data_IF_966364151091
#
_entry.id   IF_966364151091
#
_cell.length_a   1.000
_cell.length_b   1.000
_cell.length_c   1.000
_cell.angle_alpha   90.00
_cell.angle_beta   90.00
_cell.angle_gamma   90.00
#
_symmetry.space_group_name_H-M   'P 1'
#
loop_
_entity.id
_entity.type
_entity.pdbx_description
1 polymer ?
#
# COMPACT_ATOMS: atom_id res chain seq x y z
N UNK A 1 -17.42 14.75 -67.07
CA UNK A 1 -16.95 15.14 -65.66
C UNK A 1 -17.56 15.65 -64.64
N UNK A 2 -18.57 16.71 -64.81
CA UNK A 2 -19.21 17.62 -63.96
C UNK A 2 -20.26 16.51 -63.71
N UNK A 3 -20.96 15.69 -64.60
CA UNK A 3 -22.06 14.98 -64.18
C UNK A 3 -21.56 13.80 -63.24
N UNK A 4 -20.41 13.15 -63.66
CA UNK A 4 -20.05 11.96 -62.61
C UNK A 4 -19.56 12.77 -61.24
N UNK A 5 -19.12 13.53 -60.81
CA UNK A 5 -18.99 14.15 -59.99
C UNK A 5 -20.84 14.45 -58.67
N UNK A 6 -21.42 15.03 -59.90
CA UNK A 6 -22.76 15.05 -59.13
C UNK A 6 -23.29 13.89 -59.00
N UNK A 7 -23.29 12.87 -59.43
CA UNK A 7 -23.90 11.14 -59.35
C UNK A 7 -23.22 10.99 -57.94
N UNK A 8 -21.71 11.22 -58.02
CA UNK A 8 -20.86 10.47 -56.95
C UNK A 8 -21.40 11.33 -55.95
N UNK A 9 -21.31 12.56 -55.89
CA UNK A 9 -22.29 13.26 -54.29
C UNK A 9 -23.35 12.88 -54.09
N UNK A 10 -24.49 12.58 -54.99
CA UNK A 10 -25.76 12.57 -55.09
C UNK A 10 -25.68 10.76 -53.98
N UNK A 11 -25.46 9.82 -54.94
CA UNK A 11 -25.23 8.75 -54.13
C UNK A 11 -24.58 8.47 -52.74
N UNK A 12 -23.95 9.33 -52.52
CA UNK A 12 -23.24 9.45 -51.36
C UNK A 12 -24.18 9.79 -49.98
N UNK A 13 -24.82 11.23 -50.71
CA UNK A 13 -25.67 12.22 -49.58
C UNK A 13 -27.29 10.70 -49.19
N UNK A 14 -27.61 10.43 -50.90
CA UNK A 14 -28.57 9.08 -50.16
C UNK A 14 -28.03 7.87 -49.62
N UNK A 15 -26.69 7.78 -49.55
CA UNK A 15 -26.24 6.48 -48.41
C UNK A 15 -26.34 7.43 -47.43
N UNK A 16 -26.07 8.67 -47.03
CA UNK A 16 -26.00 8.92 -45.64
C UNK A 16 -27.52 8.95 -45.14
N UNK A 17 -28.41 9.66 -46.21
CA UNK A 17 -29.88 9.54 -45.73
C UNK A 17 -30.53 8.03 -45.38
N UNK A 18 -29.73 6.95 -46.05
CA UNK A 18 -30.66 5.48 -46.01
C UNK A 18 -29.76 5.39 -44.50
N UNK A 19 -28.50 5.45 -44.05
CA UNK A 19 -27.83 5.23 -42.88
C UNK A 19 -28.87 5.58 -41.76
N UNK A 20 -29.20 6.66 -41.50
CA UNK A 20 -30.04 7.92 -41.19
C UNK A 20 -31.40 7.06 -40.74
N UNK A 21 -32.49 6.89 -42.07
CA UNK A 21 -33.19 6.19 -42.14
C UNK A 21 -33.56 4.60 -41.73
N UNK A 22 -32.85 4.49 -41.80
CA UNK A 22 -32.20 2.81 -41.05
C UNK A 22 -31.89 2.76 -39.05
N UNK A 23 -31.42 3.82 -39.02
CA UNK A 23 -30.82 4.25 -37.36
C UNK A 23 -32.50 4.63 -36.82
N UNK A 24 -33.37 4.85 -37.14
CA UNK A 24 -34.37 5.82 -36.82
C UNK A 24 -35.01 4.17 -35.84
N UNK A 25 -35.49 3.30 -36.27
CA UNK A 25 -35.71 1.96 -35.71
C UNK A 25 -35.10 2.05 -34.12
N UNK A 26 -33.70 1.77 -34.58
CA UNK A 26 -32.92 1.50 -33.31
C UNK A 26 -32.95 2.67 -31.96
N UNK A 27 -33.10 3.74 -32.38
CA UNK A 27 -33.40 4.92 -31.69
C UNK A 27 -34.88 4.88 -30.51
N UNK A 28 -35.72 4.39 -32.08
CA UNK A 28 -36.63 4.29 -30.72
C UNK A 28 -37.02 3.32 -30.01
N UNK A 29 -37.12 1.90 -30.70
CA UNK A 29 -36.46 1.08 -29.22
C UNK A 29 -35.43 1.41 -28.46
N UNK A 30 -34.38 1.89 -28.62
CA UNK A 30 -33.44 2.18 -27.41
C UNK A 30 -34.54 3.25 -26.41
N UNK A 31 -35.10 4.35 -26.45
CA UNK A 31 -35.82 5.14 -25.75
C UNK A 31 -37.11 4.23 -25.38
N UNK A 32 -37.42 3.64 -25.90
CA UNK A 32 -38.59 2.25 -25.16
C UNK A 32 -37.98 1.99 -23.98
N UNK A 33 -36.35 0.55 -24.11
CA UNK A 33 -35.70 0.72 -23.48
C UNK A 33 -35.28 0.91 -22.04
N UNK A 34 -34.85 2.49 -22.30
CA UNK A 34 -34.67 3.43 -21.29
C UNK A 34 -35.89 3.71 -20.05
N UNK A 35 -36.84 3.98 -21.17
CA UNK A 35 -38.02 4.32 -19.91
C UNK A 35 -38.45 2.87 -19.75
N UNK A 36 -38.15 1.57 -19.83
CA UNK A 36 -38.76 0.35 -18.98
C UNK A 36 -37.34 0.11 -17.76
N UNK A 37 -36.70 0.26 -18.40
CA UNK A 37 -35.13 0.43 -17.56
C UNK A 37 -35.47 1.23 -16.25
N UNK A 38 -35.62 2.73 -16.55
CA UNK A 38 -36.27 3.54 -15.12
C UNK A 38 -37.45 2.65 -14.64
N UNK A 39 -38.80 2.69 -15.52
CA UNK A 39 -39.28 1.72 -14.11
C UNK A 39 -39.07 0.58 -13.53
N UNK A 40 -38.09 -0.37 -14.12
CA UNK A 40 -37.85 -1.69 -13.71
C UNK A 40 -36.97 -0.82 -11.80
N UNK A 41 -35.79 -0.35 -12.49
CA UNK A 41 -34.68 0.43 -11.64
C UNK A 41 -35.55 0.96 -10.45
N UNK A 42 -36.70 1.31 -10.82
CA UNK A 42 -37.65 2.10 -9.25
C UNK A 42 -38.12 1.25 -8.43
N UNK A 43 -38.62 0.29 -9.33
CA UNK A 43 -39.11 -0.84 -8.54
C UNK A 43 -38.58 -1.58 -7.63
N UNK A 44 -37.45 -2.25 -8.63
CA UNK A 44 -35.94 -2.95 -7.69
C UNK A 44 -35.56 -1.90 -6.52
N UNK A 45 -35.55 -1.10 -6.43
CA UNK A 45 -34.99 0.08 -5.85
C UNK A 45 -35.92 0.14 -4.29
N UNK A 46 -36.81 0.42 -4.71
CA UNK A 46 -38.12 0.07 -3.71
C UNK A 46 -38.33 -1.08 -2.93
N UNK A 47 -37.82 -2.35 -3.82
CA UNK A 47 -38.02 -3.34 -2.90
C UNK A 47 -36.82 -3.47 -2.07
N UNK A 48 -35.31 -3.29 -2.36
CA UNK A 48 -34.32 -3.54 -2.06
C UNK A 48 -34.10 -2.33 -0.74
N UNK A 49 -34.85 -1.13 -0.71
CA UNK A 49 -34.50 -0.51 0.35
C UNK A 49 -35.52 -0.82 1.34
N UNK A 50 -36.59 -1.25 1.16
CA UNK A 50 -37.63 -2.17 1.95
C UNK A 50 -37.30 -3.09 3.28
N UNK A 51 -36.25 -4.00 2.04
CA UNK A 51 -35.71 -5.02 2.63
C UNK A 51 -34.83 -5.10 3.14
N UNK A 52 -34.37 -4.21 3.03
CA UNK A 52 -32.45 -3.44 4.06
C UNK A 52 -33.31 -2.98 5.01
N UNK A 53 -34.17 -2.50 5.42
CA UNK A 53 -34.59 -1.91 6.21
C UNK A 53 -35.64 -2.54 7.67
N UNK A 54 -36.14 -3.58 7.05
CA UNK A 54 -36.91 -5.34 7.09
C UNK A 54 -36.02 -5.77 8.17
N UNK A 55 -34.32 -6.18 7.33
CA UNK A 55 -33.45 -6.79 8.15
C UNK A 55 -32.69 -5.57 9.00
N UNK A 56 -32.95 -4.51 9.43
CA UNK A 56 -32.34 -3.94 10.40
C UNK A 56 -31.37 -3.34 10.07
N UNK A 57 -30.83 -3.02 8.94
CA UNK A 57 -29.57 -2.75 8.59
C UNK A 57 -28.93 -0.96 8.78
N UNK A 58 -30.58 -0.15 9.15
CA UNK A 58 -30.14 1.04 9.51
C UNK A 58 -30.01 1.25 10.87
N UNK A 59 -30.20 0.06 11.94
CA UNK A 59 -30.21 -0.14 13.27
C UNK A 59 -28.46 -0.84 13.86
N UNK A 60 -28.11 -1.54 13.01
CA UNK A 60 -26.80 -1.80 12.70
C UNK A 60 -25.46 -0.51 12.59
N UNK A 61 -26.27 -0.04 11.84
CA UNK A 61 -25.23 1.50 11.03
C UNK A 61 -24.99 1.81 11.85
N UNK A 62 -25.99 2.82 12.78
CA UNK A 62 -26.69 3.69 13.90
C UNK A 62 -25.64 2.99 14.32
N UNK A 63 -25.75 1.70 15.44
CA UNK A 63 -24.67 0.95 16.31
C UNK A 63 -23.29 1.49 16.12
N UNK A 64 -23.09 1.11 14.83
CA UNK A 64 -21.41 1.32 14.00
C UNK A 64 -20.57 2.55 13.99
N UNK A 65 -22.09 3.88 14.38
CA UNK A 65 -21.79 5.01 14.23
C UNK A 65 -21.24 6.08 12.79
N UNK A 66 -21.56 4.72 11.99
CA UNK A 66 -21.32 5.32 10.41
C UNK A 66 -22.39 6.18 10.03
N UNK A 67 -23.53 6.75 10.90
CA UNK A 67 -24.34 7.53 10.93
C UNK A 67 -23.85 9.33 10.85
N UNK A 68 -22.59 9.31 11.29
CA UNK A 68 -22.00 10.37 11.92
C UNK A 68 -20.93 11.02 10.53
N UNK A 69 -21.53 9.57 9.62
CA UNK A 69 -20.33 10.09 8.73
C UNK A 69 -20.96 10.54 7.49
N UNK A 70 -22.75 10.44 7.39
CA UNK A 70 -23.33 10.65 6.34
C UNK A 70 -24.00 12.04 7.02
N UNK A 71 -23.97 12.41 7.79
CA UNK A 71 -24.86 13.56 8.16
C UNK A 71 -24.17 14.70 7.38
N UNK A 72 -22.96 14.82 7.35
CA UNK A 72 -22.34 16.05 6.33
C UNK A 72 -23.40 16.46 5.47
N UNK A 73 -23.44 15.49 4.73
CA UNK A 73 -23.96 15.48 2.79
C UNK A 73 -25.55 15.68 2.86
N UNK A 74 -26.32 16.00 3.69
CA UNK A 74 -27.60 16.45 3.76
C UNK A 74 -28.48 15.00 3.48
N UNK A 75 -27.82 14.01 3.44
CA UNK A 75 -28.27 12.31 3.46
C UNK A 75 -29.33 11.97 4.53
N UNK A 76 -30.11 12.29 5.24
CA UNK A 76 -30.58 12.15 6.12
C UNK A 76 -31.47 10.93 6.25
N UNK A 77 -31.07 10.33 5.11
CA UNK A 77 -32.06 9.03 4.83
C UNK A 77 -30.57 7.94 5.23
N UNK A 78 -30.65 6.51 6.19
CA UNK A 78 -30.33 5.61 6.31
C UNK A 78 -29.20 5.36 5.32
N UNK A 79 -28.41 4.28 5.47
CA UNK A 79 -27.67 3.21 4.49
C UNK A 79 -28.40 2.76 3.56
N UNK A 80 -29.49 1.64 4.02
CA UNK A 80 -30.50 1.30 3.33
C UNK A 80 -30.99 2.31 2.27
N UNK A 81 -31.19 3.44 2.63
CA UNK A 81 -31.52 4.34 1.17
C UNK A 81 -30.24 4.42 -0.33
N UNK A 82 -29.00 4.78 0.72
CA UNK A 82 -28.09 4.60 -0.20
C UNK A 82 -27.37 3.97 -1.00
N UNK A 83 -27.77 2.48 -0.23
CA UNK A 83 -28.09 1.58 -0.68
C UNK A 83 -28.77 1.15 -2.50
N UNK A 84 -30.31 1.62 -1.79
CA UNK A 84 -31.24 1.62 -2.76
C UNK A 84 -30.92 2.75 -3.91
N UNK A 85 -30.13 4.18 -3.68
CA UNK A 85 -29.96 5.09 -4.60
C UNK A 85 -28.73 4.61 -5.59
N UNK A 86 -27.72 4.15 -5.16
CA UNK A 86 -26.62 3.33 -5.92
C UNK A 86 -27.03 2.58 -6.86
N UNK A 87 -27.86 1.36 -6.08
CA UNK A 87 -28.62 -0.06 -7.07
C UNK A 87 -29.35 0.76 -8.03
N UNK A 88 -30.15 1.98 -8.05
CA UNK A 88 -31.42 2.82 -9.20
C UNK A 88 -30.53 2.90 -9.98
N UNK A 89 -29.14 3.81 -9.88
CA UNK A 89 -28.08 4.51 -10.75
C UNK A 89 -27.40 3.45 -11.75
N UNK A 90 -26.75 2.33 -11.11
CA UNK A 90 -26.03 0.67 -11.62
C UNK A 90 -27.87 0.42 -12.64
N UNK A 91 -28.28 0.40 -12.23
CA UNK A 91 -29.25 -0.33 -12.95
C UNK A 91 -29.95 0.56 -14.54
N UNK A 92 -29.84 2.08 -13.92
CA UNK A 92 -29.83 3.00 -14.93
C UNK A 92 -28.96 2.74 -15.67
N UNK A 93 -27.95 3.34 -15.40
CA UNK A 93 -26.44 2.44 -16.16
C UNK A 93 -26.23 1.43 -17.28
N UNK A 94 -26.83 0.51 -16.15
CA UNK A 94 -26.46 -0.88 -17.59
C UNK A 94 -27.54 -0.82 -18.19
N UNK A 95 -28.78 -0.65 -18.11
CA UNK A 95 -30.27 -0.25 -19.54
C UNK A 95 -29.98 0.99 -20.23
N UNK A 96 -29.05 1.88 -19.80
CA UNK A 96 -28.89 2.92 -21.10
C UNK A 96 -27.35 2.21 -21.80
N UNK A 97 -26.51 1.21 -21.71
CA UNK A 97 -25.62 0.45 -22.33
C UNK A 97 -26.42 -0.05 -23.07
N UNK A 98 -27.49 -0.68 -22.80
CA UNK A 98 -28.09 -2.27 -23.60
C UNK A 98 -29.19 -1.11 -25.03
N UNK A 99 -29.44 0.11 -24.14
CA UNK A 99 -30.52 1.17 -25.05
C UNK A 99 -29.33 1.90 -25.85
N UNK A 100 -28.29 1.91 -26.08
CA UNK A 100 -27.27 2.64 -26.84
C UNK A 100 -26.51 1.43 -27.87
N UNK A 101 -26.57 0.20 -27.57
CA UNK A 101 -26.37 -1.15 -28.27
C UNK A 101 -27.53 -1.18 -29.59
N UNK A 102 -28.63 -1.21 -28.77
CA UNK A 102 -30.10 -0.93 -29.38
C UNK A 102 -29.82 0.09 -30.52
N UNK A 103 -29.52 1.74 -30.28
CA UNK A 103 -29.77 2.54 -31.04
C UNK A 103 -28.33 2.77 -32.25
N UNK A 104 -27.49 1.21 -31.94
CA UNK A 104 -26.49 1.49 -33.20
C UNK A 104 -24.70 2.51 -32.83
N UNK A 105 -24.72 2.62 -31.43
CA UNK A 105 -23.84 3.57 -30.69
C UNK A 105 -23.15 3.23 -30.13
N UNK A 106 -22.50 2.01 -30.55
CA UNK A 106 -21.26 1.02 -29.69
C UNK A 106 -20.61 1.51 -29.36
N UNK A 107 -19.68 3.15 -29.70
CA UNK A 107 -18.74 4.07 -29.48
C UNK A 107 -19.10 4.29 -27.62
N UNK A 108 -20.41 4.92 -28.11
CA UNK A 108 -21.12 5.38 -26.91
C UNK A 108 -21.23 4.09 -25.60
N UNK A 109 -21.46 3.62 -26.34
CA UNK A 109 -21.91 1.85 -25.00
C UNK A 109 -20.82 1.85 -24.58
N UNK A 110 -19.69 1.18 -24.84
CA UNK A 110 -18.30 0.87 -24.70
C UNK A 110 -17.77 2.18 -23.58
N UNK A 111 -17.67 3.00 -24.12
CA UNK A 111 -17.40 4.22 -23.10
C UNK A 111 -18.24 4.25 -21.79
N UNK A 112 -19.40 3.94 -21.79
CA UNK A 112 -20.24 3.87 -20.58
C UNK A 112 -20.04 2.69 -20.00
N UNK A 113 -20.04 1.34 -20.45
CA UNK A 113 -19.58 0.01 -19.62
C UNK A 113 -18.23 0.41 -19.14
N UNK A 114 -17.03 1.21 -19.80
CA UNK A 114 -15.64 1.46 -19.06
C UNK A 114 -16.11 2.74 -18.00
N UNK A 115 -17.08 3.41 -17.89
CA UNK A 115 -17.45 4.38 -16.95
C UNK A 115 -18.09 3.64 -15.64
N UNK A 116 -19.17 2.76 -15.89
CA UNK A 116 -19.86 1.82 -14.79
C UNK A 116 -18.69 1.20 -14.37
N UNK A 117 -17.76 0.56 -14.86
CA UNK A 117 -16.71 -0.41 -14.35
C UNK A 117 -15.71 0.16 -13.16
N UNK A 118 -15.09 1.87 -13.73
CA UNK A 118 -14.60 2.59 -12.63
C UNK A 118 -15.39 3.06 -11.71
N UNK A 119 -16.67 2.99 -11.26
CA UNK A 119 -17.35 3.50 -10.42
C UNK A 119 -16.96 2.37 -9.18
N UNK A 120 -16.99 1.50 -9.25
CA UNK A 120 -16.58 0.17 -7.99
C UNK A 120 -15.31 0.09 -7.03
N UNK A 121 -14.26 0.48 -8.43
CA UNK A 121 -12.77 0.66 -8.55
C UNK A 121 -12.70 2.35 -8.00
N UNK A 122 -13.45 3.36 -8.03
CA UNK A 122 -13.31 4.23 -7.28
C UNK A 122 -13.25 4.57 -5.83
N UNK A 123 -14.44 3.35 -5.32
CA UNK A 123 -14.94 3.35 -4.00
C UNK A 123 -14.10 2.61 -3.84
N UNK A 124 -13.51 1.19 -3.70
CA UNK A 124 -12.11 0.94 -3.49
C UNK A 124 -11.46 1.30 -2.94
N UNK A 125 -11.18 2.03 -4.26
CA UNK A 125 -9.54 3.03 -3.94
C UNK A 125 -9.76 4.04 -2.67
N UNK A 126 -11.34 4.83 -2.24
CA UNK A 126 -11.00 5.68 -1.52
C UNK A 126 -10.91 4.88 -0.33
N UNK A 127 -11.90 3.65 -0.25
CA UNK A 127 -11.81 2.81 1.09
C UNK A 127 -10.13 2.82 0.82
N UNK A 128 -9.08 1.79 0.77
CA UNK A 128 -7.80 1.68 0.45
C UNK A 128 -7.37 2.95 0.55
N UNK A 129 -6.91 3.90 0.33
CA UNK A 129 -6.61 5.22 0.43
C UNK A 129 -6.73 5.66 2.15
N UNK A 130 -7.80 5.79 2.87
CA UNK A 130 -8.55 5.67 3.78
C UNK A 130 -8.07 4.92 4.90
N UNK A 131 -7.84 3.61 4.59
CA UNK A 131 -7.09 2.73 5.26
C UNK A 131 -5.98 2.39 5.15
N UNK A 132 -5.29 2.36 4.32
CA UNK A 132 -4.17 2.48 3.62
C UNK A 132 -2.77 3.79 4.70
N UNK A 133 -3.47 4.51 4.77
CA UNK A 133 -3.11 6.33 5.20
C UNK A 133 -2.98 6.02 7.12
N UNK A 134 -3.98 5.49 6.60
CA UNK A 134 -4.11 5.15 8.29
C UNK A 134 -3.42 3.91 9.44
N UNK A 135 -3.19 2.79 8.08
CA UNK A 135 -1.94 1.42 8.45
C UNK A 135 -0.75 2.57 8.50
N UNK A 136 -0.70 3.15 7.51
CA UNK A 136 0.72 3.47 7.32
C UNK A 136 1.18 4.30 8.35
N UNK A 137 0.51 5.67 9.16
CA UNK A 137 0.99 6.18 9.86
C UNK A 137 0.64 5.39 11.97
N UNK A 138 0.04 4.48 11.41
CA UNK A 138 -0.08 3.62 12.42
C UNK A 138 1.33 2.48 12.96
N UNK A 139 1.83 2.17 11.71
CA UNK A 139 2.97 1.63 11.90
C UNK A 139 3.83 1.81 12.06
N UNK A 140 4.30 3.59 11.08
CA UNK A 140 5.13 4.40 11.97
C UNK A 140 5.49 4.71 12.66
N UNK A 141 4.19 4.92 13.39
CA UNK A 141 3.98 5.62 15.33
C UNK A 141 4.52 4.40 16.30
N UNK A 142 3.46 3.03 15.69
CA UNK A 142 4.38 1.55 16.69
C UNK A 142 6.15 1.98 16.33
N UNK A 143 6.66 1.76 15.21
CA UNK A 143 8.23 1.65 14.97
C UNK A 143 9.00 3.05 15.57
N UNK A 144 8.63 4.34 15.47
CA UNK A 144 8.72 5.43 16.33
C UNK A 144 8.90 5.24 17.79
N UNK A 145 7.67 4.36 18.47
CA UNK A 145 7.78 4.24 19.96
C UNK A 145 8.79 3.06 20.43
N UNK A 146 8.34 1.91 18.89
CA UNK A 146 9.88 1.02 19.85
C UNK A 146 11.09 1.31 19.83
N UNK A 147 11.28 2.53 18.54
CA UNK A 147 12.74 2.96 18.82
C UNK A 147 13.46 3.58 19.83
N UNK A 148 12.40 4.88 20.38
CA UNK A 148 12.34 5.43 22.00
C UNK A 148 12.96 4.56 22.89
N UNK A 149 11.84 3.05 22.62
CA UNK A 149 11.83 2.11 23.69
C UNK A 149 13.35 1.76 23.96
N UNK A 150 14.22 1.36 22.58
CA UNK A 150 15.50 1.50 22.49
C UNK A 150 16.52 2.47 22.45
N UNK A 151 15.97 3.30 23.38
CA UNK A 151 16.83 4.63 23.03
C UNK A 151 17.66 5.12 22.07
N UNK A 152 16.89 4.82 20.50
CA UNK A 152 17.43 4.92 20.15
C UNK A 152 17.64 7.05 18.99
N UNK A 153 18.96 7.67 18.97
CA UNK A 153 18.37 8.84 18.83
C UNK A 153 17.32 9.54 17.60
N UNK A 154 17.67 8.05 16.58
CA UNK A 154 16.81 8.50 15.35
C UNK A 154 15.48 7.52 15.15
N UNK A 155 14.86 7.53 16.55
CA UNK A 155 13.41 7.01 16.73
C UNK A 155 12.92 7.48 15.23
N UNK A 156 12.90 8.92 15.56
CA UNK A 156 11.83 9.51 15.13
C UNK A 156 12.06 9.30 13.45
N UNK A 157 13.16 9.46 12.94
CA UNK A 157 13.18 9.25 11.29
C UNK A 157 13.24 7.94 11.03
N UNK A 158 12.95 7.03 11.66
CA UNK A 158 12.96 5.49 11.45
C UNK A 158 11.08 5.20 11.44
N UNK A 159 10.49 6.04 12.06
CA UNK A 159 9.29 6.07 12.37
C UNK A 159 8.57 6.45 11.16
N UNK A 160 9.14 7.50 10.59
CA UNK A 160 8.84 8.23 9.88
C UNK A 160 8.93 8.01 8.17
N UNK A 161 9.96 7.24 8.12
CA UNK A 161 10.80 6.08 6.94
C UNK A 161 9.35 4.67 6.76
N UNK A 162 9.03 4.75 8.04
CA UNK A 162 8.39 3.67 7.59
C UNK A 162 6.81 4.18 7.18
N UNK A 163 6.16 5.34 7.58
CA UNK A 163 5.28 6.12 7.36
C UNK A 163 5.11 6.33 6.15
N UNK A 164 6.19 6.87 5.38
CA UNK A 164 6.27 7.41 3.92
C UNK A 164 6.49 6.18 3.08
N UNK A 165 6.80 4.92 3.26
CA UNK A 165 7.07 4.03 2.27
C UNK A 165 5.64 3.58 2.39
N UNK A 166 4.42 3.01 3.47
CA UNK A 166 3.55 2.55 3.40
C UNK A 166 2.42 3.95 3.18
N UNK A 167 2.78 5.13 2.80
CA UNK A 167 2.01 6.37 2.36
C UNK A 167 2.28 5.64 0.51
N UNK A 168 3.41 5.68 0.17
CA UNK A 168 3.94 5.35 -0.95
C UNK A 168 3.52 3.94 -1.80
N UNK A 169 3.60 2.88 -1.07
CA UNK A 169 2.69 1.85 -1.12
C UNK A 169 1.28 2.11 -1.71
N UNK A 170 0.65 2.24 -0.46
CA UNK A 170 -1.16 2.76 -0.26
C UNK A 170 -1.05 3.67 -1.78
N UNK A 171 -0.25 5.06 -1.89
CA UNK A 171 -0.83 5.72 -3.48
C UNK A 171 -0.49 4.60 -4.76
N UNK A 172 0.67 3.95 -4.89
CA UNK A 172 0.78 3.51 -5.91
C UNK A 172 -0.32 2.00 -6.33
N UNK A 173 -0.69 1.15 -5.48
CA UNK A 173 -2.13 0.58 -5.01
C UNK A 173 -3.23 1.32 -5.68
N UNK A 174 -3.13 2.43 -5.39
CA UNK A 174 -4.78 3.26 -5.86
C UNK A 174 -4.54 3.94 -6.92
N UNK A 175 -3.53 4.63 -7.63
CA UNK A 175 -3.05 4.47 -9.31
C UNK A 175 -3.40 2.91 -9.97
N UNK A 176 -2.95 2.10 -9.28
CA UNK A 176 -3.25 0.56 -9.94
C UNK A 176 -4.70 0.63 -10.39
N UNK A 177 -5.76 0.63 -9.41
CA UNK A 177 -7.20 0.69 -9.23
C UNK A 177 -7.80 0.98 -10.22
N UNK A 178 -7.54 2.68 -10.62
CA UNK A 178 -8.00 3.72 -11.28
C UNK A 178 -7.46 3.59 -12.82
N UNK A 179 -6.38 2.71 -12.96
CA UNK A 179 -6.18 2.73 -14.48
C UNK A 179 -6.74 1.93 -15.57
N UNK A 180 -7.29 2.73 -16.44
CA UNK A 180 -8.40 2.58 -17.29
C UNK A 180 -7.54 1.35 -18.46
N UNK A 181 -6.12 0.92 -18.53
CA UNK A 181 -5.92 -0.18 -18.73
C UNK A 181 -4.39 -0.70 -17.97
N UNK A 182 -4.78 -1.56 -17.36
CA UNK A 182 -3.96 -1.76 -15.88
C UNK A 182 -2.42 -2.07 -16.58
N UNK A 183 -2.76 -3.09 -17.66
CA UNK A 183 -1.64 -3.72 -17.64
C UNK A 183 -0.38 -3.31 -17.89
N UNK A 184 -0.61 -1.94 -19.13
CA UNK A 184 0.78 -1.12 -19.22
C UNK A 184 1.64 -0.40 -18.66
N UNK A 185 0.30 0.53 -17.82
CA UNK A 185 0.12 1.28 -16.61
C UNK A 185 1.34 0.66 -15.46
N UNK A 186 0.67 -0.80 -14.96
CA UNK A 186 1.12 -1.18 -13.98
C UNK A 186 3.03 -1.47 -14.08
N UNK A 187 2.88 -2.22 -15.17
CA UNK A 187 4.49 -2.49 -16.07
C UNK A 187 5.60 -2.04 -15.65
N UNK A 188 4.92 -0.57 -15.73
CA UNK A 188 6.28 0.90 -15.76
C UNK A 188 6.25 1.02 -14.50
N UNK A 189 4.73 0.94 -13.46
CA UNK A 189 4.99 1.33 -12.32
C UNK A 189 5.99 0.62 -11.40
N UNK A 190 5.34 -1.02 -11.90
CA UNK A 190 6.44 -1.79 -10.85
C UNK A 190 7.70 -2.21 -11.26
N UNK A 191 8.07 -2.01 -12.29
CA UNK A 191 9.77 -1.30 -13.08
C UNK A 191 10.37 -0.24 -11.99
N UNK A 192 9.59 0.68 -11.92
CA UNK A 192 9.77 2.05 -11.50
C UNK A 192 10.34 1.84 -9.84
N UNK A 193 9.20 0.98 -9.35
CA UNK A 193 9.37 0.89 -7.82
C UNK A 193 10.51 -0.12 -7.51
N UNK A 194 10.34 -1.18 -8.35
CA UNK A 194 11.29 -2.45 -8.37
C UNK A 194 13.13 -1.43 -8.20
N UNK A 195 13.14 -0.69 -8.98
CA UNK A 195 14.75 -0.30 -9.13
C UNK A 195 14.87 0.65 -7.97
N UNK A 196 14.04 1.59 -7.20
CA UNK A 196 14.18 2.34 -6.04
C UNK A 196 14.20 1.70 -4.84
N UNK A 197 13.47 0.26 -5.34
CA UNK A 197 13.53 -1.20 -3.78
C UNK A 197 15.37 -1.45 -3.92
N UNK A 198 15.67 -1.91 -4.88
CA UNK A 198 16.39 -2.39 -5.13
C UNK A 198 17.66 -1.73 -4.84
N UNK A 199 17.80 -0.57 -4.92
CA UNK A 199 18.78 0.63 -4.75
C UNK A 199 18.90 0.82 -3.13
N UNK A 200 17.62 0.83 -3.01
CA UNK A 200 17.74 1.06 -1.26
C UNK A 200 18.29 -0.13 -0.76
N UNK A 201 17.76 -1.39 -1.10
CA UNK A 201 18.46 -2.45 -0.29
C UNK A 201 19.78 -2.52 -0.56
N UNK A 202 20.66 -2.71 -1.97
CA UNK A 202 21.75 -2.24 -2.13
C UNK A 202 22.70 -1.11 -1.34
N UNK A 203 22.38 -0.06 -0.92
CA UNK A 203 22.93 1.18 -0.34
C UNK A 203 22.59 1.04 1.35
N UNK A 204 21.63 0.12 1.79
CA UNK A 204 21.51 -0.47 3.13
C UNK A 204 22.08 -1.88 3.41
N UNK A 205 22.27 -2.33 2.31
CA UNK A 205 22.74 -4.01 2.61
C UNK A 205 24.24 -4.32 2.59
N UNK A 206 24.85 -3.17 1.58
CA UNK A 206 26.23 -2.91 2.08
C UNK A 206 26.60 -2.51 2.64
N UNK A 207 25.98 -0.80 3.22
CA UNK A 207 26.55 -0.24 5.08
C UNK A 207 26.36 -1.25 5.95
N UNK A 208 25.42 -2.00 5.92
CA UNK A 208 24.72 -3.04 6.85
C UNK A 208 25.86 -4.33 7.07
N UNK A 209 26.52 -4.80 6.36
CA UNK A 209 27.29 -5.51 6.59
C UNK A 209 28.64 -5.73 7.54
N UNK A 210 29.03 -4.29 7.44
CA UNK A 210 30.28 -3.96 8.09
C UNK A 210 29.68 -3.67 10.02
N UNK A 211 28.71 -3.10 9.81
CA UNK A 211 27.59 -3.25 11.39
C UNK A 211 27.59 -4.52 12.46
N UNK A 212 27.08 -5.60 11.07
CA UNK A 212 26.38 -6.62 11.55
C UNK A 212 27.61 -7.93 11.81
N UNK A 213 28.69 -7.32 11.30
CA UNK A 213 30.07 -8.31 11.27
C UNK A 213 30.84 -8.08 12.88
N UNK A 214 30.78 -6.86 13.27
CA UNK A 214 31.34 -6.33 14.59
C UNK A 214 30.29 -6.80 15.54
N UNK A 215 29.21 -6.69 15.37
CA UNK A 215 27.89 -7.03 16.13
C UNK A 215 28.19 -8.92 16.40
N UNK A 216 28.27 -9.47 15.27
CA UNK A 216 28.59 -11.10 15.54
C UNK A 216 30.18 -11.42 16.34
N UNK A 217 31.11 -10.30 16.02
CA UNK A 217 32.07 -10.60 16.59
C UNK A 217 32.23 -10.46 18.08
N UNK A 218 31.39 -9.13 18.31
CA UNK A 218 31.75 -9.22 19.70
C UNK A 218 30.77 -10.54 20.36
N UNK A 219 29.87 -11.08 20.01
CA UNK A 219 29.13 -12.17 20.80
C UNK A 219 30.04 -13.13 20.91
N UNK A 220 30.99 -13.24 20.59
CA UNK A 220 32.13 -14.21 19.90
C UNK A 220 33.23 -14.00 21.30
N UNK A 221 33.57 -12.90 20.80
CA UNK A 221 34.55 -12.05 21.96
C UNK A 221 33.81 -11.99 23.58
N UNK A 222 32.85 -12.04 23.52
CA UNK A 222 32.03 -11.71 25.05
C UNK A 222 32.41 -13.12 25.72
N UNK A 223 32.73 -14.05 24.86
CA UNK A 223 32.90 -15.57 25.45
C UNK A 223 34.39 -15.92 25.55
N UNK A 224 35.09 -15.38 24.73
CA UNK A 224 36.40 -15.62 24.89
C UNK A 224 37.34 -15.20 25.55
N UNK A 225 36.82 -13.21 26.12
CA UNK A 225 37.68 -12.38 26.67
C UNK A 225 36.73 -11.93 27.66
N UNK A 226 37.59 -11.33 28.91
CA UNK A 226 37.20 -11.39 30.07
C UNK A 226 37.66 -10.01 30.59
N UNK A 227 36.50 -9.03 31.42
CA UNK A 227 37.28 -8.50 31.70
C UNK A 227 38.76 -8.39 32.71
N UNK A 228 39.82 -7.28 32.21
CA UNK A 228 40.95 -7.14 32.88
C UNK A 228 41.57 -8.71 32.18
N UNK A 229 41.54 -8.96 31.17
CA UNK A 229 42.07 -9.70 30.04
C UNK A 229 43.47 -9.30 29.79
N UNK A 230 44.71 -9.92 29.72
CA UNK A 230 45.88 -9.23 29.07
C UNK A 230 45.69 -9.47 27.81
N UNK A 231 45.79 -8.66 26.67
CA UNK A 231 45.75 -9.35 25.56
C UNK A 231 46.95 -8.27 24.78
N UNK A 232 47.56 -9.27 23.56
CA UNK A 232 48.80 -8.40 22.78
C UNK A 232 48.32 -7.83 21.68
N UNK A 233 48.26 -6.67 21.49
CA UNK A 233 47.49 -6.16 19.84
C UNK A 233 48.95 -4.84 19.41
N UNK A 234 49.10 -4.74 18.61
CA UNK A 234 50.28 -4.10 17.76
C UNK A 234 51.41 -4.35 18.76
N UNK A 235 52.00 -5.49 18.96
CA UNK A 235 53.06 -5.08 19.88
C UNK A 235 53.12 -4.74 21.16
N UNK A 236 51.91 -4.55 21.77
CA UNK A 236 51.51 -3.86 23.02
C UNK A 236 50.95 -4.36 23.67
N UNK A 237 50.96 -5.12 24.81
CA UNK A 237 49.72 -5.27 26.03
C UNK A 237 49.28 -4.68 26.26
N UNK A 238 47.87 -4.76 26.43
CA UNK A 238 46.95 -4.04 26.67
C UNK A 238 45.80 -4.88 27.85
N UNK A 239 45.16 -4.07 28.14
CA UNK A 239 44.04 -4.78 29.27
C UNK A 239 42.70 -4.29 28.46
N UNK A 240 41.67 -5.41 28.49
CA UNK A 240 40.64 -5.52 28.34
C UNK A 240 39.77 -4.27 29.18
N UNK A 241 39.26 -3.28 28.89
CA UNK A 241 38.22 -2.92 29.62
C UNK A 241 36.90 -2.88 29.42
N UNK A 242 36.28 -2.66 28.10
CA UNK A 242 34.71 -3.19 27.72
C UNK A 242 34.68 -3.78 26.71
N UNK A 243 33.79 -4.78 26.62
CA UNK A 243 33.70 -5.56 25.37
C UNK A 243 32.02 -5.17 25.37
N UNK A 244 31.80 -3.91 24.02
CA UNK A 244 30.97 -3.63 23.40
C UNK A 244 30.28 -4.25 22.25
N UNK A 245 29.38 -3.77 22.36
CA UNK A 245 28.62 -4.53 20.73
C UNK A 245 29.29 -4.38 19.60
N UNK A 246 29.34 -3.32 18.97
CA UNK A 246 30.52 -3.14 18.05
C UNK A 246 31.79 -2.98 18.11
N UNK A 247 32.53 -2.42 19.45
CA UNK A 247 33.95 -2.33 19.78
C UNK A 247 34.30 -2.41 20.77
N UNK A 248 35.66 -3.07 21.16
CA UNK A 248 36.29 -3.47 22.15
C UNK A 248 37.14 -2.37 22.69
N UNK A 249 36.98 -1.89 24.11
CA UNK A 249 37.63 -0.71 24.58
C UNK A 249 39.08 -1.93 25.54
N UNK A 250 40.25 -1.06 25.36
CA UNK A 250 41.47 -1.52 25.79
C UNK A 250 42.15 -0.43 26.66
N UNK A 251 43.52 -0.30 27.24
CA UNK A 251 43.48 0.61 27.80
C UNK A 251 45.20 -0.06 28.11
N UNK A 252 45.75 0.99 28.08
CA UNK A 252 47.67 0.37 28.27
C UNK A 252 47.77 2.10 28.55
N UNK A 253 48.36 1.66 30.25
CA UNK A 253 48.74 2.45 31.85
C UNK A 253 47.37 4.03 31.21
N UNK A 254 47.31 4.82 30.95
CA UNK A 254 46.26 6.09 30.92
C UNK A 254 45.49 6.35 29.37
N UNK A 255 46.09 5.57 28.49
CA UNK A 255 45.50 5.77 26.76
C UNK A 255 44.64 4.60 26.52
N UNK A 256 42.91 4.67 26.09
CA UNK A 256 41.99 4.42 26.03
C UNK A 256 42.10 4.25 24.60
N UNK A 257 42.26 3.01 23.75
CA UNK A 257 42.21 2.54 22.52
C UNK A 257 40.91 1.82 22.02
N UNK A 258 40.19 2.14 21.19
CA UNK A 258 38.79 1.76 20.53
C UNK A 258 39.13 0.67 19.73
N UNK A 259 38.92 -0.55 19.57
CA UNK A 259 39.05 -1.24 18.49
C UNK A 259 38.14 -1.74 17.89
N UNK A 260 37.70 -2.36 16.83
CA UNK A 260 36.06 -3.06 16.10
C UNK A 260 36.37 -4.59 16.57
N UNK A 261 35.57 -4.82 16.87
CA UNK A 261 35.59 -6.15 17.06
C UNK A 261 36.00 -7.58 15.85
N UNK A 262 35.27 -7.08 15.05
CA UNK A 262 35.81 -7.90 13.80
C UNK A 262 37.31 -7.59 13.83
N UNK A 263 37.99 -7.28 14.07
CA UNK A 263 39.68 -6.90 13.83
C UNK A 263 40.42 -7.43 15.14
N UNK A 264 39.78 -7.25 15.98
CA UNK A 264 40.13 -7.81 17.78
C UNK A 264 40.26 -9.55 17.35
N UNK A 265 38.91 -10.07 16.36
CA UNK A 265 38.41 -11.51 16.53
C UNK A 265 39.49 -11.90 15.46
N UNK A 266 40.01 -11.36 14.45
CA UNK A 266 40.84 -12.07 13.49
C UNK A 266 42.42 -12.23 13.71
N UNK A 267 42.61 -10.93 15.15
CA UNK A 267 44.13 -10.97 15.30
C UNK A 267 44.14 -11.16 16.85
N UNK A 268 43.42 -11.96 17.49
CA UNK A 268 43.61 -11.94 19.05
C UNK A 268 44.51 -12.76 19.57
N UNK A 269 45.21 -12.52 20.35
CA UNK A 269 46.68 -13.40 20.74
C UNK A 269 46.74 -12.94 22.65
N UNK A 270 46.47 -14.02 23.10
CA UNK A 270 45.62 -14.12 25.17
C UNK A 270 47.27 -14.37 25.36
N UNK A 271 47.67 -13.03 26.26
CA UNK A 271 48.99 -13.21 26.80
C UNK A 271 48.73 -13.80 28.44
N UNK A 272 47.00 -13.24 28.97
CA UNK A 272 47.29 -13.77 30.08
C UNK A 272 46.06 -13.55 29.88
N UNK A 273 45.55 -15.08 31.33
CA UNK A 273 44.04 -15.10 31.29
C UNK A 273 43.49 -15.06 32.50
N UNK A 274 42.94 -13.77 32.94
CA UNK A 274 41.94 -13.42 34.26
C UNK A 274 41.19 -14.51 34.66
N UNK A 275 41.72 -15.63 35.18
CA UNK A 275 40.42 -16.48 36.05
C UNK A 275 39.83 -15.98 37.14
N UNK A 276 38.99 -15.76 36.97
CA UNK A 276 37.47 -14.95 37.94
C UNK A 276 37.47 -16.73 38.81
N UNK A 277 37.37 -16.74 39.51
CA UNK A 277 37.32 -17.64 40.73
C UNK A 277 35.56 -18.08 40.57
N UNK A 278 35.27 -19.47 40.02
CA UNK A 278 33.84 -19.77 39.49
C UNK A 278 33.07 -18.94 40.98
N UNK A 279 32.03 -18.08 40.53
CA UNK A 279 30.98 -17.98 41.34
C UNK A 279 30.37 -19.59 41.82
N UNK A 280 30.18 -19.29 43.03
CA UNK A 280 29.68 -20.67 43.87
C UNK A 280 28.60 -20.76 42.94
N UNK A 281 28.46 -22.08 42.35
CA UNK A 281 27.58 -22.47 42.45
C UNK A 281 26.15 -22.72 43.09
N UNK A 282 25.20 -22.23 42.90
CA UNK A 282 24.30 -22.28 44.26
C UNK A 282 24.04 -24.30 44.17
N UNK A 283 24.33 -24.37 45.32
CA UNK A 283 24.11 -25.89 45.82
C UNK A 283 22.45 -26.12 45.65
N UNK A 284 22.23 -27.26 44.44
CA UNK A 284 21.19 -27.69 44.14
C UNK A 284 20.41 -28.32 45.42
N UNK A 285 19.56 -27.49 46.58
CA UNK A 285 19.13 -28.06 47.71
C UNK A 285 17.76 -28.28 47.08
N UNK A 286 17.41 -29.55 46.98
CA UNK A 286 16.23 -30.54 46.89
C UNK A 286 14.95 -30.34 45.78
#
# INVERSE_FOLDING_TARGET
MFKDYLSYVLDEIKTIGLRIAYALPGFLTAVVVVLLTILLAKLIKNLLTKLLRAIGLNVFTRKAGIEKILQPAELATGVSELIGIVVYWLLLFLGSTYALRLAGLTAAEQLLDRIILALPQVFIATVVLVLGLNIAGFLGNLTEKAALAARIKSARWIGRAVSWTGILITVISIIEMLALNPDFIKVILYILTGCAAVSVTVILGTGGIRYGRDYLASRILQRMIQLEDKLLWNDQVMVVKECGAFMTILQQDSQFTCINNTRLLDNLVLVEKTIQPAADCPETDH
#
